data_IF_434833547303
#
_entry.id   IF_434833547303
#
_cell.length_a   1.000
_cell.length_b   1.000
_cell.length_c   1.000
_cell.angle_alpha   90.00
_cell.angle_beta   90.00
_cell.angle_gamma   90.00
#
_symmetry.space_group_name_H-M   'P 1'
#
loop_
_entity.id
_entity.type
_entity.pdbx_description
1 polymer ?
#
# COMPACT_ATOMS: atom_id res chain seq x y z
N UNK A 1 1.48 -6.77 -23.67
CA UNK A 1 1.44 -7.39 -22.61
C UNK A 1 0.23 -6.86 -21.39
N UNK A 2 -0.21 -8.02 -20.84
CA UNK A 2 -1.56 -7.43 -19.79
C UNK A 2 -1.16 -8.19 -18.32
N UNK A 3 -2.16 -6.86 -17.45
CA UNK A 3 -1.72 -6.89 -16.05
C UNK A 3 -3.32 -7.10 -15.63
N UNK A 4 -3.53 -7.60 -14.88
CA UNK A 4 -4.38 -7.72 -13.51
C UNK A 4 -4.55 -6.54 -12.44
N UNK A 5 -5.01 -6.19 -12.02
CA UNK A 5 -4.81 -5.40 -11.12
C UNK A 5 -5.94 -5.65 -9.59
N UNK A 6 -5.61 -6.10 -8.70
CA UNK A 6 -6.21 -6.34 -7.47
C UNK A 6 -6.22 -5.52 -6.48
N UNK A 7 -7.30 -4.52 -6.66
CA UNK A 7 -7.65 -3.16 -5.53
C UNK A 7 -8.27 -4.05 -3.98
N UNK A 8 -7.58 -3.37 -3.00
CA UNK A 8 -8.04 -3.31 -1.65
C UNK A 8 -8.55 -1.80 -1.50
N UNK A 9 -10.02 -2.19 -1.20
CA UNK A 9 -10.93 -1.12 -0.91
C UNK A 9 -10.87 0.11 -2.55
N UNK A 10 -11.09 1.15 -2.31
CA UNK A 10 -11.61 2.32 -3.04
C UNK A 10 -10.25 2.94 -4.37
N UNK A 11 -9.41 1.97 -5.03
CA UNK A 11 -8.79 2.81 -6.22
C UNK A 11 -9.21 3.48 -7.38
N UNK A 12 -8.73 4.60 -7.31
CA UNK A 12 -9.37 5.28 -8.73
C UNK A 12 -8.42 5.33 -9.85
N UNK A 13 -9.25 4.88 -11.09
CA UNK A 13 -8.48 5.02 -12.25
C UNK A 13 -7.34 5.79 -12.44
N UNK A 14 -7.29 6.95 -12.24
CA UNK A 14 -6.46 7.73 -12.26
C UNK A 14 -5.45 7.35 -11.53
N UNK A 15 -5.27 6.66 -10.52
CA UNK A 15 -4.09 6.17 -9.46
C UNK A 15 -3.47 5.06 -10.00
N UNK A 16 -3.99 4.57 -11.12
CA UNK A 16 -3.18 3.55 -11.80
C UNK A 16 -2.61 3.74 -13.58
N UNK A 17 -3.11 5.35 -13.94
CA UNK A 17 -2.57 5.84 -14.76
C UNK A 17 -1.28 5.34 -15.48
N UNK A 18 -0.16 5.31 -14.60
CA UNK A 18 1.06 5.20 -15.03
C UNK A 18 0.95 3.88 -15.99
N UNK A 19 0.60 3.12 -15.61
CA UNK A 19 0.54 1.83 -15.82
C UNK A 19 0.36 1.49 -17.50
N UNK A 20 -1.02 2.30 -17.58
CA UNK A 20 -1.60 2.41 -18.90
C UNK A 20 -0.55 2.28 -20.45
N UNK A 21 0.28 3.28 -20.82
CA UNK A 21 1.21 3.54 -21.41
C UNK A 21 2.03 2.25 -21.90
N UNK A 22 2.53 1.69 -20.68
CA UNK A 22 2.90 0.07 -20.89
C UNK A 22 2.17 -1.15 -21.16
N UNK A 23 1.00 -1.17 -21.29
CA UNK A 23 0.58 -2.47 -21.57
C UNK A 23 -0.86 -2.12 -22.16
N UNK A 24 -1.04 -3.60 -23.00
CA UNK A 24 -1.80 -3.25 -24.50
C UNK A 24 -3.34 -3.95 -23.42
N UNK A 25 -3.66 -4.24 -22.30
CA UNK A 25 -4.57 -4.43 -21.29
C UNK A 25 -4.18 -4.42 -20.10
N UNK A 26 -5.85 -3.54 -19.42
CA UNK A 26 -5.51 -3.39 -18.11
C UNK A 26 -6.28 -3.74 -17.67
N UNK A 27 -7.08 -4.84 -16.50
CA UNK A 27 -7.69 -5.64 -15.73
C UNK A 27 -7.75 -4.71 -14.72
N UNK A 28 -9.12 -4.26 -14.05
CA UNK A 28 -9.15 -4.07 -12.53
C UNK A 28 -10.18 -5.24 -11.79
N UNK A 29 -9.71 -5.55 -10.41
CA UNK A 29 -10.46 -6.84 -9.75
C UNK A 29 -10.54 -6.33 -8.67
N UNK A 30 -11.82 -5.61 -7.98
CA UNK A 30 -12.41 -4.58 -6.98
C UNK A 30 -12.63 -5.74 -5.32
N UNK A 31 -11.57 -5.82 -4.74
CA UNK A 31 -12.28 -6.78 -3.66
C UNK A 31 -12.74 -5.22 -2.28
N UNK A 32 -13.62 -5.67 -2.04
CA UNK A 32 -14.34 -4.85 -0.89
C UNK A 32 -13.59 -5.44 0.63
N UNK A 33 -12.30 -5.15 0.72
CA UNK A 33 -11.98 -5.95 2.19
C UNK A 33 -11.28 -4.27 2.58
N UNK A 34 -10.74 -4.36 4.33
CA UNK A 34 -10.01 -3.16 4.99
C UNK A 34 -8.81 -3.35 3.96
N UNK A 35 -8.13 -1.84 3.39
CA UNK A 35 -6.85 -1.57 2.86
C UNK A 35 -5.49 -1.68 3.61
N UNK A 36 -6.28 -1.44 5.08
CA UNK A 36 -4.70 -1.22 5.81
C UNK A 36 -4.23 -3.00 6.68
N UNK A 37 -5.08 -3.86 6.58
CA UNK A 37 -5.19 -5.24 7.27
C UNK A 37 -4.26 -5.84 5.99
N UNK A 38 -2.82 -6.64 7.31
CA UNK A 38 -2.39 -7.36 5.96
C UNK A 38 -2.93 -8.43 5.05
N UNK A 39 -2.23 -8.77 3.78
CA UNK A 39 -2.67 -9.08 2.89
C UNK A 39 -2.90 -11.02 3.26
N UNK A 40 -2.39 -11.48 4.65
CA UNK A 40 -2.51 -12.47 5.25
C UNK A 40 -3.85 -12.78 5.33
N UNK A 41 -4.38 -12.02 5.76
CA UNK A 41 -5.89 -11.87 6.47
C UNK A 41 -7.45 -12.38 5.84
N UNK A 42 -6.80 -11.72 4.07
CA UNK A 42 -7.85 -11.42 3.15
C UNK A 42 -7.39 -12.86 2.51
N UNK A 43 -6.92 -13.87 2.47
CA UNK A 43 -6.71 -15.19 1.24
C UNK A 43 -7.31 -15.30 0.64
N UNK A 44 -8.74 -15.80 1.52
CA UNK A 44 -9.75 -16.45 0.92
C UNK A 44 -10.35 -15.56 -0.30
N UNK A 45 -10.22 -14.15 -0.28
CA UNK A 45 -10.53 -13.21 -1.30
C UNK A 45 -9.73 -13.07 -1.86
N UNK A 46 -8.96 -13.29 -1.82
CA UNK A 46 -7.16 -12.86 -3.10
C UNK A 46 -7.57 -14.31 -3.74
N UNK A 47 -7.45 -15.24 -3.37
CA UNK A 47 -7.46 -16.36 -3.90
C UNK A 47 -8.63 -16.43 -4.73
N UNK A 48 -10.03 -16.00 -4.77
CA UNK A 48 -11.22 -15.77 -5.17
C UNK A 48 -10.70 -15.10 -6.31
N UNK A 49 -10.21 -13.67 -6.46
CA UNK A 49 -9.79 -12.68 -6.97
C UNK A 49 -8.52 -13.19 -8.20
N UNK A 50 -7.72 -13.93 -7.92
CA UNK A 50 -6.72 -14.54 -8.64
C UNK A 50 -7.16 -15.64 -9.65
N UNK A 51 -8.57 -16.48 -9.17
CA UNK A 51 -9.20 -17.66 -9.92
C UNK A 51 -10.11 -16.80 -10.97
N UNK A 52 -10.34 -15.61 -10.78
CA UNK A 52 -11.65 -14.39 -11.51
C UNK A 52 -10.77 -13.72 -12.91
N UNK A 53 -9.41 -13.46 -12.39
CA UNK A 53 -8.85 -12.65 -13.33
C UNK A 53 -8.78 -13.61 -14.95
N UNK A 54 -8.30 -12.69 -15.53
CA UNK A 54 -7.88 -13.10 -17.13
C UNK A 54 -6.37 -12.99 -17.46
N UNK A 55 -6.00 -12.03 -16.72
CA UNK A 55 -4.65 -12.18 -17.36
C UNK A 55 -3.41 -12.95 -16.06
N UNK A 56 -2.59 -13.30 -16.44
CA UNK A 56 -1.28 -14.42 -15.92
C UNK A 56 -0.41 -13.25 -14.81
N UNK A 57 -0.42 -12.11 -15.18
CA UNK A 57 0.15 -11.53 -14.50
C UNK A 57 -0.57 -10.54 -13.34
N UNK A 58 -0.34 -10.32 -11.67
CA UNK A 58 -1.69 -9.88 -10.66
C UNK A 58 -1.00 -8.87 -10.35
N UNK A 59 -1.00 -7.91 -9.79
CA UNK A 59 -0.68 -6.73 -9.13
C UNK A 59 -1.46 -6.17 -8.11
N UNK A 60 -1.23 -6.55 -7.08
CA UNK A 60 -1.92 -5.78 -5.65
C UNK A 60 -1.72 -4.17 -5.60
N UNK A 61 -2.47 -3.95 -5.59
CA UNK A 61 -2.93 -2.34 -5.04
C UNK A 61 -3.78 -2.26 -3.83
N UNK A 62 -3.38 -1.21 -2.74
CA UNK A 62 -4.00 -1.06 -1.64
C UNK A 62 -4.95 0.73 -2.00
N UNK A 63 -6.28 1.04 -1.39
CA UNK A 63 -6.61 2.52 -1.50
C UNK A 63 -5.30 3.50 -0.98
N UNK A 64 -5.52 4.23 -1.80
CA UNK A 64 -4.50 5.55 -1.70
C UNK A 64 -2.97 5.09 -1.63
N UNK A 65 -2.33 3.93 -2.63
CA UNK A 65 -1.24 3.88 -3.28
C UNK A 65 -1.21 4.13 -4.73
N UNK A 66 0.16 5.02 -4.72
CA UNK A 66 -0.13 5.23 -5.81
C UNK A 66 1.20 4.81 -6.76
N UNK A 67 0.61 4.31 -8.11
CA UNK A 67 2.07 3.58 -8.72
C UNK A 67 2.39 5.01 -9.41
N UNK A 68 3.43 5.11 -9.57
CA UNK A 68 4.21 6.61 -10.71
C UNK A 68 4.67 5.67 -11.70
N UNK A 69 5.20 6.69 -12.64
CA UNK A 69 5.93 5.97 -13.89
C UNK A 69 7.28 5.24 -13.41
N UNK A 70 7.95 5.39 -12.19
CA UNK A 70 9.03 4.67 -11.96
C UNK A 70 8.52 3.17 -11.62
N UNK A 71 7.86 3.12 -10.90
CA UNK A 71 7.35 2.08 -9.85
C UNK A 71 6.22 1.35 -11.78
N UNK A 72 6.17 1.66 -12.48
CA UNK A 72 5.36 1.51 -13.76
C UNK A 72 6.38 0.80 -14.58
N UNK A 73 7.31 1.60 -14.69
CA UNK A 73 8.44 0.94 -15.94
C UNK A 73 8.95 -0.07 -15.26
N UNK A 74 9.35 -0.18 -14.00
CA UNK A 74 9.78 -1.38 -13.20
C UNK A 74 8.80 -2.61 -13.39
N UNK A 75 8.01 -2.56 -13.01
CA UNK A 75 6.89 -3.66 -13.32
C UNK A 75 7.08 -4.05 -14.37
N UNK A 76 6.88 -3.17 -15.45
CA UNK A 76 6.60 -3.62 -16.84
C UNK A 76 7.74 -4.27 -17.17
N UNK A 77 9.49 -4.04 -16.74
CA UNK A 77 10.41 -4.84 -17.11
C UNK A 77 10.55 -5.76 -16.44
N UNK A 78 10.14 -6.14 -14.75
CA UNK A 78 10.16 -7.10 -14.48
C UNK A 78 9.08 -8.48 -14.94
N UNK A 79 8.07 -7.93 -15.29
CA UNK A 79 7.54 -8.97 -16.52
C UNK A 79 7.62 -9.33 -17.81
N UNK A 80 8.38 -8.47 -17.98
CA UNK A 80 9.14 -9.25 -19.49
C UNK A 80 10.43 -9.49 -19.16
N UNK A 81 11.22 -9.79 -18.05
CA UNK A 81 12.46 -10.12 -18.16
C UNK A 81 12.05 -11.72 -17.39
N UNK A 82 11.01 -11.75 -16.81
CA UNK A 82 10.36 -13.52 -16.46
C UNK A 82 11.58 -13.95 -15.23
N UNK A 83 12.81 -13.53 -15.32
CA UNK A 83 13.74 -13.45 -13.69
C UNK A 83 13.04 -14.22 -12.74
N UNK A 84 11.82 -14.14 -11.97
CA UNK A 84 11.03 -14.49 -11.22
C UNK A 84 9.96 -14.39 -11.36
N UNK A 85 8.71 -15.44 -10.55
CA UNK A 85 7.10 -15.60 -10.75
C UNK A 85 6.77 -14.26 -9.61
N UNK A 86 7.51 -13.71 -8.49
CA UNK A 86 7.00 -13.32 -7.86
C UNK A 86 7.96 -11.87 -7.40
N UNK A 87 7.39 -10.84 -7.57
CA UNK A 87 7.86 -9.61 -6.46
C UNK A 87 7.62 -8.79 -5.37
N UNK A 88 7.98 -8.41 -4.52
CA UNK A 88 8.14 -7.79 -3.24
C UNK A 88 8.18 -6.18 -3.72
N UNK A 89 6.98 -5.46 -3.23
CA UNK A 89 6.98 -4.06 -3.64
C UNK A 89 6.52 -3.34 -2.25
N UNK A 90 7.50 -2.75 -1.56
CA UNK A 90 7.34 -1.72 -0.54
C UNK A 90 6.29 -0.37 -0.46
N UNK A 91 5.85 -0.74 0.42
CA UNK A 91 4.75 0.91 0.58
C UNK A 91 5.53 1.53 1.51
N UNK A 92 5.54 3.31 0.80
CA UNK A 92 5.87 3.94 1.79
C UNK A 92 4.64 5.10 2.25
N UNK A 93 3.98 5.10 3.36
CA UNK A 93 3.49 6.10 3.71
C UNK A 93 3.74 7.56 3.72
N UNK A 94 2.69 8.20 3.28
CA UNK A 94 3.32 9.85 2.62
C UNK A 94 2.17 10.82 3.16
N UNK A 95 2.78 11.81 3.98
CA UNK A 95 2.03 12.41 4.80
C UNK A 95 2.32 13.79 4.57
N UNK A 96 1.61 15.16 3.64
CA UNK A 96 2.02 16.54 2.89
C UNK A 96 2.90 16.59 2.61
N UNK A 97 3.21 15.12 1.62
CA UNK A 97 4.28 14.94 0.31
C UNK A 97 5.64 14.66 1.03
N UNK A 98 5.79 14.09 2.54
CA UNK A 98 6.71 14.01 2.97
C UNK A 98 6.63 12.38 3.21
N UNK A 99 7.81 11.62 2.96
CA UNK A 99 7.57 10.21 3.77
C UNK A 99 7.62 10.04 5.21
N UNK A 100 6.73 9.08 5.76
CA UNK A 100 6.54 9.21 7.06
C UNK A 100 7.30 7.12 7.22
N UNK A 101 8.85 7.40 8.34
CA UNK A 101 9.73 6.02 8.58
C UNK A 101 8.18 5.13 9.14
N UNK A 102 7.21 4.70 9.19
CA UNK A 102 6.75 3.70 10.09
C UNK A 102 6.88 2.56 9.71
N UNK A 103 6.82 1.75 10.29
CA UNK A 103 6.88 0.12 9.73
C UNK A 103 7.65 -0.06 8.64
N UNK A 104 9.08 0.01 8.28
CA UNK A 104 9.35 0.11 7.03
C UNK A 104 9.94 -1.33 7.04
N UNK A 105 9.21 -2.12 6.05
CA UNK A 105 9.62 -3.51 5.75
C UNK A 105 9.99 -3.92 4.81
N UNK A 106 10.59 -5.37 4.49
CA UNK A 106 11.30 -5.22 2.96
C UNK A 106 10.46 -5.67 1.44
N UNK A 107 9.03 -5.19 2.58
CA UNK A 107 7.33 -5.07 1.13
C UNK A 107 6.88 -6.76 1.10
N UNK A 108 5.98 -6.32 0.78
CA UNK A 108 4.62 -7.80 0.71
C UNK A 108 4.80 -8.28 -0.79
N UNK A 109 4.39 -9.26 -0.93
CA UNK A 109 4.50 -9.96 -2.20
C UNK A 109 3.00 -9.07 -3.28
N UNK A 110 3.51 -8.31 -4.08
CA UNK A 110 2.55 -7.45 -4.70
C UNK A 110 1.95 -7.41 -6.00
N UNK A 111 3.51 -7.83 -7.00
CA UNK A 111 3.46 -8.48 -8.17
C UNK A 111 3.74 -10.43 -8.02
N UNK A 112 2.98 -10.79 -9.03
CA UNK A 112 3.23 -12.18 -9.41
C UNK A 112 2.64 -12.96 -10.46
N UNK A 113 2.85 -13.88 -10.98
CA UNK A 113 2.31 -14.95 -11.76
C UNK A 113 1.35 -15.38 -11.25
N UNK A 114 0.04 -15.58 -11.71
CA UNK A 114 -0.96 -16.57 -10.96
C UNK A 114 -0.65 -17.87 -10.86
N UNK A 115 -0.02 -18.47 -12.16
CA UNK A 115 -0.10 -19.92 -11.90
C UNK A 115 1.10 -20.30 -10.85
N UNK A 116 2.12 -19.62 -10.33
CA UNK A 116 3.05 -20.08 -9.40
C UNK A 116 2.00 -19.75 -8.11
N UNK A 117 1.09 -19.17 -7.39
CA UNK A 117 0.81 -18.35 -6.81
C UNK A 117 0.64 -19.88 -5.68
N UNK A 118 1.21 -19.83 -4.48
CA UNK A 118 1.20 -20.36 -3.25
C UNK A 118 -0.37 -20.53 -2.67
N UNK A 119 -1.46 -21.21 -2.81
CA UNK A 119 -2.56 -21.17 -2.46
C UNK A 119 -2.91 -21.39 -1.05
N UNK A 120 -1.91 -22.11 -0.14
CA UNK A 120 -1.54 -22.31 1.15
C UNK A 120 -0.34 -21.81 1.97
N UNK A 121 -0.72 -21.61 3.07
CA UNK A 121 0.43 -21.13 4.08
C UNK A 121 0.45 -19.18 3.75
N UNK A 122 2.14 -19.03 3.98
CA UNK A 122 2.37 -17.61 3.41
C UNK A 122 1.71 -17.36 2.24
N UNK A 123 1.83 -16.19 2.30
CA UNK A 123 1.63 -15.21 1.05
C UNK A 123 2.88 -15.38 0.33
N UNK A 124 3.27 -16.09 -1.02
CA UNK A 124 4.21 -16.44 -1.79
C UNK A 124 3.73 -16.85 -2.95
N UNK A 125 4.95 -17.21 -3.63
CA UNK A 125 4.79 -17.90 -5.25
C UNK A 125 6.09 -19.44 -5.27
N UNK A 126 5.93 -20.48 -6.20
CA UNK A 126 6.77 -20.88 -6.43
C UNK A 126 7.58 -20.78 -7.08
N UNK A 127 9.09 -20.55 -6.14
CA UNK A 127 10.28 -20.48 -7.56
C UNK A 127 10.97 -19.09 -6.59
N UNK A 128 11.48 -18.08 -7.75
CA UNK A 128 12.65 -17.07 -6.80
C UNK A 128 11.29 -15.72 -6.89
N UNK A 129 11.35 -15.56 -5.62
CA UNK A 129 11.05 -13.80 -5.24
C UNK A 129 12.34 -12.93 -5.60
N UNK A 130 11.87 -11.89 -5.79
CA UNK A 130 12.81 -10.92 -6.21
C UNK A 130 11.77 -9.23 -5.39
N UNK A 131 12.82 -8.41 -5.01
CA UNK A 131 12.16 -7.35 -4.47
C UNK A 131 12.65 -6.27 -5.46
N UNK A 132 11.49 -5.51 -5.92
CA UNK A 132 11.59 -4.03 -6.54
C UNK A 132 12.27 -3.21 -5.89
N UNK A 133 13.34 -2.37 -6.38
CA UNK A 133 13.87 -1.24 -6.02
C UNK A 133 12.50 -0.25 -5.59
N UNK A 134 11.95 0.35 -6.62
CA UNK A 134 10.83 1.48 -6.36
C UNK A 134 9.59 1.06 -5.38
N UNK A 135 9.24 2.09 -5.20
CA UNK A 135 8.12 1.51 -3.54
C UNK A 135 6.65 2.40 -4.15
N UNK A 136 5.91 1.87 -4.04
CA UNK A 136 4.45 2.43 -3.66
C UNK A 136 4.50 3.36 -3.00
N UNK A 137 3.52 4.88 -2.96
CA UNK A 137 3.40 6.08 -1.99
C UNK A 137 1.70 5.56 -1.18
N UNK A 138 1.77 5.45 -0.25
CA UNK A 138 0.59 5.42 0.44
C UNK A 138 0.12 6.96 1.04
N UNK A 139 -0.78 7.72 0.18
CA UNK A 139 -1.05 8.61 0.68
C UNK A 139 -2.19 9.06 1.74
N UNK A 140 -1.78 9.24 2.80
CA UNK A 140 -2.24 9.78 4.16
C UNK A 140 -3.34 10.86 3.85
N UNK A 141 -2.77 12.00 3.93
CA UNK A 141 -3.56 13.18 3.63
C UNK A 141 -2.70 13.61 2.35
N UNK A 142 -2.88 14.63 1.72
CA UNK A 142 -2.21 15.46 0.75
C UNK A 142 -1.55 16.97 1.29
N UNK A 143 -2.51 17.63 2.89
CA UNK A 143 -1.68 18.20 3.39
C UNK A 143 -2.08 18.24 4.57
N UNK A 144 -1.28 19.15 5.73
CA UNK A 144 -1.75 19.77 7.05
C UNK A 144 -3.10 19.99 7.26
N UNK A 145 -3.64 20.80 6.64
CA UNK A 145 -5.17 21.40 6.21
C UNK A 145 -6.32 20.31 6.61
N UNK A 146 -5.89 19.49 5.20
CA UNK A 146 -6.79 18.45 5.44
C UNK A 146 -7.12 17.46 6.01
N UNK A 147 -5.99 17.27 6.36
CA UNK A 147 -6.00 16.52 8.00
C UNK A 147 -6.33 16.51 9.21
N UNK A 148 -6.58 18.13 9.65
CA UNK A 148 -7.22 19.05 10.58
C UNK A 148 -8.78 19.24 10.71
N UNK A 149 -8.84 19.70 9.07
CA UNK A 149 -10.63 19.36 8.73
C UNK A 149 -10.74 17.93 9.13
N UNK A 150 -10.20 16.83 8.86
CA UNK A 150 -10.70 15.91 9.16
C UNK A 150 -10.80 15.36 10.72
N UNK A 151 -9.73 15.95 11.41
CA UNK A 151 -9.71 15.23 13.07
C UNK A 151 -10.87 16.31 13.46
N UNK A 152 -11.00 17.86 13.23
CA UNK A 152 -12.42 18.32 13.42
C UNK A 152 -13.86 17.84 13.32
N UNK A 153 -14.01 16.76 12.18
CA UNK A 153 -15.41 16.44 11.83
C UNK A 153 -15.43 14.91 12.39
N UNK A 154 -14.20 14.20 13.37
CA UNK A 154 -14.34 13.01 13.10
C UNK A 154 -13.97 12.63 14.31
N UNK A 155 -13.28 13.55 14.92
CA UNK A 155 -12.35 13.41 16.37
C UNK A 155 -12.77 13.24 17.23
N UNK A 156 -12.48 11.94 18.24
CA UNK A 156 -12.99 12.34 19.97
C UNK A 156 -12.48 13.28 20.63
N UNK A 157 -13.28 14.27 21.01
CA UNK A 157 -12.00 15.11 22.21
C UNK A 157 -11.18 14.34 22.95
N UNK A 158 -10.00 14.07 22.93
CA UNK A 158 -9.25 13.34 24.08
C UNK A 158 -8.49 14.12 25.20
N UNK A 159 -8.69 14.01 26.61
CA UNK A 159 -8.17 14.44 28.05
C UNK A 159 -6.43 14.51 27.49
N UNK A 160 -6.08 15.19 28.56
CA UNK A 160 -4.07 15.01 28.05
C UNK A 160 -3.83 13.61 28.31
N UNK A 161 -3.95 13.22 29.52
CA UNK A 161 -3.60 12.46 30.11
C UNK A 161 -3.80 10.98 28.41
N UNK A 162 -5.07 11.04 27.96
CA UNK A 162 -5.06 10.11 26.77
C UNK A 162 -4.01 10.80 25.58
N UNK A 163 -4.37 11.84 24.91
CA UNK A 163 -3.21 12.16 24.25
C UNK A 163 -1.41 11.99 24.39
N UNK A 164 -1.09 11.94 25.76
CA UNK A 164 0.29 12.02 25.95
C UNK A 164 0.26 10.21 25.82
N UNK A 165 -0.50 9.26 26.06
CA UNK A 165 -0.47 8.01 26.26
C UNK A 165 -0.49 7.35 24.38
N UNK A 166 -1.79 8.49 24.15
CA UNK A 166 -1.23 7.61 22.55
C UNK A 166 -0.47 8.31 21.49
N UNK A 167 0.05 9.30 21.95
CA UNK A 167 1.60 9.87 21.41
C UNK A 167 2.61 9.07 21.70
N UNK A 168 3.18 8.46 23.17
CA UNK A 168 4.26 7.55 23.54
C UNK A 168 4.14 6.31 22.85
N UNK A 169 2.58 6.16 22.94
CA UNK A 169 2.18 4.48 22.48
C UNK A 169 2.73 4.13 21.44
N UNK A 170 2.03 5.06 20.34
CA UNK A 170 2.40 5.39 18.65
C UNK A 170 3.78 5.03 18.63
N UNK A 171 4.82 6.15 19.38
CA UNK A 171 5.67 6.85 19.16
C UNK A 171 7.22 5.50 19.03
N UNK A 172 6.35 4.81 20.06
CA UNK A 172 7.27 3.62 20.55
C UNK A 172 6.99 2.85 19.77
N UNK A 173 6.13 2.08 19.29
CA UNK A 173 5.27 1.29 18.48
C UNK A 173 6.10 1.29 16.85
N UNK A 174 6.35 2.23 16.55
CA UNK A 174 6.56 2.85 15.27
C UNK A 174 7.95 3.25 15.26
N UNK A 175 8.78 2.99 16.54
CA UNK A 175 9.80 3.52 16.46
C UNK A 175 10.36 4.35 15.90
N UNK A 176 9.72 5.74 15.48
CA UNK A 176 9.56 7.10 15.19
C UNK A 176 10.37 7.94 15.92
N UNK A 177 11.87 8.06 14.90
CA UNK A 177 12.47 9.53 15.09
C UNK A 177 12.94 9.94 14.47
N UNK A 178 12.04 10.28 13.11
CA UNK A 178 12.14 11.81 12.34
C UNK A 178 11.22 12.03 12.85
N UNK A 179 12.01 13.62 12.68
CA UNK A 179 10.82 14.76 12.34
C UNK A 179 9.44 15.34 12.27
N UNK A 180 9.37 14.57 10.95
CA UNK A 180 8.20 14.55 9.76
C UNK A 180 6.76 13.49 10.40
N UNK A 181 6.90 12.14 10.74
CA UNK A 181 6.94 10.94 11.53
C UNK A 181 6.23 11.34 12.89
N UNK A 182 7.46 12.00 14.12
CA UNK A 182 6.69 12.62 14.98
C UNK A 182 5.79 13.44 14.95
N UNK A 183 5.93 14.45 13.76
CA UNK A 183 4.95 15.41 13.89
C UNK A 183 3.66 14.91 13.22
N UNK A 184 3.78 14.15 12.62
CA UNK A 184 2.10 13.23 12.10
C UNK A 184 1.51 12.99 13.25
N UNK A 185 2.46 11.81 14.19
CA UNK A 185 1.93 11.38 15.01
C UNK A 185 0.99 11.98 16.77
N UNK A 186 1.97 13.39 16.75
CA UNK A 186 1.60 14.68 17.41
C UNK A 186 0.42 15.28 16.55
N UNK A 187 -0.06 15.21 15.37
CA UNK A 187 -1.19 15.52 15.21
C UNK A 187 -2.04 14.70 15.46
N UNK A 188 -2.13 13.34 15.07
CA UNK A 188 -3.22 12.43 15.25
C UNK A 188 -3.61 12.05 16.97
N UNK A 189 -2.22 12.71 17.46
CA UNK A 189 -2.37 12.32 19.04
C UNK A 189 -3.76 13.49 19.18
N UNK A 190 -3.95 14.39 18.39
CA UNK A 190 -4.70 15.52 19.08
C UNK A 190 -3.85 17.08 19.82
N UNK A 191 -2.74 16.91 19.60
CA UNK A 191 -2.28 18.42 19.98
C UNK A 191 -2.15 19.26 19.27
N UNK A 192 -2.11 19.35 18.03
CA UNK A 192 -2.13 20.20 17.07
C UNK A 192 -3.48 21.09 16.87
N UNK A 193 -4.11 21.68 18.33
CA UNK A 193 -5.49 22.11 18.23
C UNK A 193 -5.20 23.83 18.42
N UNK A 194 -4.43 24.48 17.19
CA UNK A 194 -3.94 25.87 17.49
C UNK A 194 -3.35 26.39 15.79
#
# INVERSE_FOLDING_TARGET
MRLGVITLGHVHAEELNALTPHLQHLEQLVLDVPFDDPLSKHRAELNRAVDAATDDWLLIVREREIVDDAVAREITDAMRAQNAWGFRIRSIPMYAGKPLRIGVTDGELRLFHRRHLLRRGELGVQGTVVRLNNVLRSMSFDTVAAHREYLEKNGVPHSLLRRLLLFAHHAIVTRAHDANTLRYLWIEAGYDHG
#
